data_IF_995928399932
#
_entry.id   IF_995928399932
#
_cell.length_a   1.000
_cell.length_b   1.000
_cell.length_c   1.000
_cell.angle_alpha   90.00
_cell.angle_beta   90.00
_cell.angle_gamma   90.00
#
_symmetry.space_group_name_H-M   'P 1'
#
loop_
_entity.id
_entity.type
_entity.pdbx_description
1 polymer ?
#
# COMPACT_ATOMS: atom_id res chain seq x y z
N UNK A 1 1.92 -12.74 -16.76
CA UNK A 1 2.76 -12.21 -15.41
C UNK A 1 1.70 -10.97 -15.18
N UNK A 2 1.62 -10.73 -14.14
CA UNK A 2 0.51 -9.99 -14.05
C UNK A 2 1.60 -8.41 -13.25
N UNK A 3 0.75 -7.07 -13.12
CA UNK A 3 1.94 -6.06 -13.26
C UNK A 3 2.26 -5.84 -11.70
N UNK A 4 1.09 -6.65 -10.58
CA UNK A 4 1.92 -6.46 -9.20
C UNK A 4 3.09 -8.02 -9.18
N UNK A 5 3.04 -8.74 -9.95
CA UNK A 5 4.53 -9.18 -9.66
C UNK A 5 6.01 -8.94 -9.91
N UNK A 6 5.86 -7.79 -11.02
CA UNK A 6 7.04 -6.96 -11.37
C UNK A 6 7.42 -5.98 -10.02
N UNK A 7 6.28 -5.83 -9.08
CA UNK A 7 7.02 -4.70 -7.67
C UNK A 7 6.54 -5.88 -6.73
N UNK A 8 7.24 -7.00 -6.54
CA UNK A 8 7.32 -8.45 -6.13
C UNK A 8 6.12 -9.12 -5.37
N UNK A 9 4.97 -8.92 -5.76
CA UNK A 9 4.14 -9.57 -5.53
C UNK A 9 4.12 -11.39 -5.67
N UNK A 10 3.76 -12.06 -4.86
CA UNK A 10 3.72 -13.55 -4.91
C UNK A 10 2.84 -14.44 -4.19
N UNK A 11 2.72 -15.84 -4.12
CA UNK A 11 1.71 -16.71 -3.77
C UNK A 11 1.98 -16.42 -2.55
N UNK A 12 2.82 -16.08 -1.44
CA UNK A 12 3.29 -15.87 0.31
C UNK A 12 2.42 -14.72 0.28
N UNK A 13 1.60 -13.93 -0.45
CA UNK A 13 0.60 -12.92 -0.40
C UNK A 13 -0.81 -13.79 -0.31
N UNK A 14 -1.54 -13.89 0.55
CA UNK A 14 -2.62 -14.77 1.00
C UNK A 14 -3.96 -13.87 1.34
N UNK A 15 -5.12 -14.03 0.64
CA UNK A 15 -6.45 -13.26 1.29
C UNK A 15 -6.75 -11.61 0.93
N UNK A 16 -5.96 -11.59 -0.12
CA UNK A 16 -5.96 -9.83 -0.28
C UNK A 16 -6.63 -9.87 -1.78
N UNK A 17 -7.87 -8.93 -1.54
CA UNK A 17 -8.26 -9.00 -3.19
C UNK A 17 -6.99 -8.14 -3.98
N UNK A 18 -6.55 -8.79 -4.95
CA UNK A 18 -5.83 -7.82 -5.62
C UNK A 18 -5.68 -6.33 -6.55
N UNK A 19 -7.62 -6.30 -6.47
CA UNK A 19 -7.82 -5.20 -7.70
C UNK A 19 -7.99 -4.18 -6.53
N UNK A 20 -7.54 -3.91 -4.82
CA UNK A 20 -7.66 -2.88 -4.35
C UNK A 20 -6.53 -2.80 -3.53
N UNK A 21 -5.35 -3.12 -3.98
CA UNK A 21 -3.70 -3.71 -3.82
C UNK A 21 -2.71 -2.71 -4.15
N UNK A 22 -2.07 -1.96 -3.28
CA UNK A 22 -0.92 -1.59 -3.87
C UNK A 22 0.28 -1.53 -2.55
N UNK A 23 1.48 -1.31 -3.60
CA UNK A 23 2.64 -1.33 -2.60
C UNK A 23 3.31 -0.20 -2.46
N UNK A 24 4.08 -0.04 -1.12
CA UNK A 24 4.26 1.44 -1.07
C UNK A 24 5.81 1.71 -1.29
N UNK A 25 6.23 2.77 -2.15
CA UNK A 25 7.05 3.05 -2.73
C UNK A 25 8.03 3.59 -2.06
N UNK A 26 7.56 5.22 -1.82
CA UNK A 26 8.20 6.00 -1.24
C UNK A 26 6.90 6.42 0.05
N UNK A 27 7.67 6.99 1.42
CA UNK A 27 6.86 7.57 2.48
C UNK A 27 8.08 8.67 2.81
N UNK A 28 6.98 9.91 2.92
CA UNK A 28 7.53 11.11 3.09
C UNK A 28 6.60 12.39 3.74
N UNK A 29 6.83 12.77 5.26
CA UNK A 29 6.06 13.27 6.09
C UNK A 29 4.49 13.04 5.86
N UNK A 30 4.25 11.81 6.20
CA UNK A 30 3.02 11.04 5.88
C UNK A 30 2.20 10.89 4.64
N UNK A 31 3.09 11.31 3.49
CA UNK A 31 2.42 11.33 1.88
C UNK A 31 3.26 10.08 2.14
N UNK A 32 2.11 9.16 0.95
CA UNK A 32 2.58 8.45 0.33
C UNK A 32 2.25 7.97 -1.11
N UNK A 33 3.86 7.40 -1.83
CA UNK A 33 3.76 7.00 -2.94
C UNK A 33 3.81 5.50 -2.80
N UNK A 34 2.29 5.13 -3.93
CA UNK A 34 2.01 3.84 -3.94
C UNK A 34 2.33 3.23 -5.53
N UNK A 35 1.80 1.86 -5.54
CA UNK A 35 1.80 1.00 -7.19
C UNK A 35 1.70 0.16 -7.15
N UNK A 36 -0.18 0.22 -8.06
CA UNK A 36 -0.63 -1.08 -8.23
C UNK A 36 0.43 -2.14 -9.50
N UNK A 37 1.18 -1.96 -9.62
CA UNK A 37 1.99 -2.28 -11.01
C UNK A 37 2.32 -1.92 -11.99
N UNK A 38 0.70 -0.71 -12.58
CA UNK A 38 0.63 -0.66 -13.73
C UNK A 38 0.85 1.04 -13.41
N UNK A 39 0.46 1.65 -12.86
CA UNK A 39 0.74 2.86 -12.65
C UNK A 39 0.76 3.53 -10.41
N UNK A 40 1.78 4.24 -10.86
CA UNK A 40 2.23 5.21 -9.27
C UNK A 40 1.18 6.37 -9.01
N UNK A 41 0.96 6.23 -7.97
CA UNK A 41 -0.10 7.64 -7.19
C UNK A 41 0.13 8.32 -6.31
N UNK A 42 -0.21 8.79 -5.55
CA UNK A 42 -0.50 10.04 -3.99
C UNK A 42 -1.17 9.08 -3.57
N UNK A 43 -1.26 8.59 -2.07
CA UNK A 43 -1.87 8.93 -1.45
C UNK A 43 -2.17 9.17 0.21
N UNK A 44 -3.15 9.04 0.79
CA UNK A 44 -3.05 9.53 1.92
C UNK A 44 -3.27 8.53 3.07
N UNK A 45 -3.63 8.34 4.56
CA UNK A 45 -3.88 7.66 5.20
C UNK A 45 -5.64 7.99 5.53
N UNK A 46 -5.97 7.07 5.91
CA UNK A 46 -7.66 6.33 6.35
C UNK A 46 -8.00 5.78 7.01
N UNK A 47 -9.19 5.57 7.96
CA UNK A 47 -9.57 4.75 8.64
C UNK A 47 -8.84 3.99 9.90
N UNK A 48 -8.17 3.15 10.15
CA UNK A 48 -7.46 2.69 11.70
C UNK A 48 -5.91 3.82 11.58
N UNK A 49 -5.71 4.07 10.34
CA UNK A 49 -4.28 4.46 10.35
C UNK A 49 -4.47 5.98 10.77
N UNK A 50 -5.51 6.87 11.14
CA UNK A 50 -6.09 8.36 11.01
C UNK A 50 -6.58 7.68 12.39
N UNK A 51 -7.37 7.27 12.65
CA UNK A 51 -8.00 6.68 14.58
C UNK A 51 -7.58 5.95 15.49
N UNK A 52 -6.80 5.22 14.98
CA UNK A 52 -6.30 3.68 15.80
C UNK A 52 -4.66 3.70 15.95
N UNK A 53 -3.85 4.46 14.75
CA UNK A 53 -2.44 4.42 15.03
C UNK A 53 -1.85 5.49 16.20
N UNK A 54 -1.05 4.70 17.39
CA UNK A 54 -0.65 5.86 18.47
C UNK A 54 1.17 5.62 17.96
N UNK A 55 1.92 5.20 17.08
CA UNK A 55 3.00 4.88 17.14
C UNK A 55 3.59 4.63 15.58
N UNK A 56 4.77 4.67 15.37
CA UNK A 56 5.35 5.01 13.96
C UNK A 56 5.24 3.04 13.10
N UNK A 57 5.33 2.32 14.50
CA UNK A 57 5.10 0.93 13.99
C UNK A 57 3.67 0.61 13.30
N UNK A 58 2.66 1.47 13.74
CA UNK A 58 1.23 1.23 13.49
C UNK A 58 0.91 1.85 12.11
N UNK A 59 2.19 2.54 11.12
CA UNK A 59 2.19 2.88 10.09
C UNK A 59 2.18 2.13 9.22
N UNK A 60 2.22 2.29 7.80
CA UNK A 60 2.83 1.26 6.26
C UNK A 60 4.08 1.57 6.32
N UNK A 61 5.11 1.09 6.19
CA UNK A 61 6.49 1.24 5.59
C UNK A 61 6.36 1.11 4.23
N UNK A 62 7.69 1.32 3.67
CA UNK A 62 8.18 1.42 2.16
C UNK A 62 8.52 -0.17 2.00
N UNK A 63 7.92 -0.80 1.20
CA UNK A 63 7.30 -2.14 0.87
C UNK A 63 6.46 -3.00 1.19
N UNK A 64 5.52 -2.57 2.16
CA UNK A 64 4.17 -2.87 2.66
C UNK A 64 3.41 -3.04 1.51
N UNK A 65 2.50 -4.05 1.41
CA UNK A 65 1.26 -3.89 0.81
C UNK A 65 0.06 -3.81 1.63
N UNK A 66 -0.80 -3.03 0.84
CA UNK A 66 -1.97 -1.63 1.54
C UNK A 66 -2.95 -1.99 0.65
N UNK A 67 -4.12 -1.94 1.13
CA UNK A 67 -5.34 -2.02 1.02
C UNK A 67 -6.37 -0.39 0.60
N UNK A 68 -6.12 -0.06 -0.67
CA UNK A 68 -6.50 1.28 -0.92
C UNK A 68 -8.23 1.30 -1.93
N UNK A 69 -8.55 2.38 -1.50
CA UNK A 69 -9.63 3.04 -2.15
C UNK A 69 -9.82 4.37 -2.91
N UNK A 70 -9.69 3.68 -3.97
CA UNK A 70 -9.96 5.37 -5.26
C UNK A 70 -11.38 5.77 -5.12
N UNK A 71 -12.06 6.83 -4.82
CA UNK A 71 -12.98 7.61 -4.37
C UNK A 71 -13.30 8.24 -6.01
#
# INVERSE_FOLDING_TARGET
MTQLEKIGWNDSIRDVETERVARVMIVQKNRYQISDGDTDYHGHLSGKFLNEAATPIDFPAVGDWVKVHRN
#
